data_IF_457054147994
#
_entry.id   IF_457054147994
#
_cell.length_a   1.000
_cell.length_b   1.000
_cell.length_c   1.000
_cell.angle_alpha   90.00
_cell.angle_beta   90.00
_cell.angle_gamma   90.00
#
_symmetry.space_group_name_H-M   'P 1'
#
loop_
_entity.id
_entity.type
_entity.pdbx_description
1 polymer ?
#
# COMPACT_ATOMS: atom_id res chain seq x y z
N UNK A 1 -6.43 3.78 12.07
CA UNK A 1 -6.04 3.52 13.74
C UNK A 1 -7.20 4.79 13.95
N UNK A 2 -7.69 5.66 13.59
CA UNK A 2 -8.75 6.73 14.33
C UNK A 2 -9.86 5.45 15.00
N UNK A 3 -10.34 4.53 13.32
CA UNK A 3 -11.78 4.21 13.82
C UNK A 3 -11.13 3.19 15.55
N UNK A 4 -10.23 2.60 15.61
CA UNK A 4 -9.63 1.49 16.78
C UNK A 4 -9.98 2.64 18.21
N UNK A 5 -9.12 4.01 17.54
CA UNK A 5 -9.22 4.56 19.20
C UNK A 5 -10.24 5.83 19.51
N UNK A 6 -11.08 5.90 18.38
CA UNK A 6 -11.56 7.55 18.21
C UNK A 6 -11.57 7.96 18.62
N UNK A 7 -9.67 9.02 17.97
CA UNK A 7 -9.17 9.98 17.89
C UNK A 7 -9.48 10.72 16.57
N UNK A 8 -9.34 11.37 16.46
CA UNK A 8 -9.26 12.24 14.83
C UNK A 8 -8.23 12.18 14.12
N UNK A 9 -7.15 12.28 14.35
CA UNK A 9 -5.79 11.80 14.27
C UNK A 9 -4.74 11.14 15.07
N UNK A 10 -4.15 10.14 14.23
CA UNK A 10 -3.49 8.86 14.83
C UNK A 10 -2.07 9.45 14.95
N UNK A 11 -0.76 9.47 15.23
CA UNK A 11 0.63 9.89 15.27
C UNK A 11 1.62 9.07 15.68
N UNK A 12 0.82 8.72 16.80
CA UNK A 12 1.59 7.89 17.74
C UNK A 12 0.76 7.07 18.34
N UNK A 13 1.57 5.90 18.32
CA UNK A 13 1.29 4.48 19.86
C UNK A 13 1.11 5.40 21.08
N UNK A 14 0.11 5.80 21.89
CA UNK A 14 -0.31 6.00 23.24
C UNK A 14 -0.92 5.03 23.86
N UNK A 15 -1.62 5.53 24.65
CA UNK A 15 -2.27 5.10 25.95
C UNK A 15 -3.37 4.69 25.37
N UNK A 16 -3.53 5.63 24.41
CA UNK A 16 -5.23 5.13 23.99
C UNK A 16 -5.02 3.94 22.92
N UNK A 17 -4.13 3.91 21.98
CA UNK A 17 -3.38 3.21 21.14
C UNK A 17 -3.87 1.80 21.51
N UNK A 18 -2.90 2.01 23.03
CA UNK A 18 -2.50 0.39 23.78
C UNK A 18 -4.01 -0.12 24.45
N UNK A 19 -4.83 0.95 24.95
CA UNK A 19 -6.32 0.50 25.49
C UNK A 19 -7.02 -0.22 24.39
N UNK A 20 -6.81 0.39 23.57
CA UNK A 20 -7.82 -0.27 22.20
C UNK A 20 -7.63 -1.17 21.81
N UNK A 21 -6.45 -1.84 21.74
CA UNK A 21 -5.98 -3.27 21.26
C UNK A 21 -5.85 -4.22 22.32
N UNK A 22 -5.82 -3.51 23.55
CA UNK A 22 -6.25 -4.44 24.93
C UNK A 22 -7.93 -4.86 24.55
N UNK A 23 -8.77 -3.86 24.50
CA UNK A 23 -10.19 -4.26 24.41
C UNK A 23 -10.42 -5.12 23.00
N UNK A 24 -10.27 -4.09 22.14
CA UNK A 24 -10.10 -4.93 20.76
C UNK A 24 -8.58 -5.36 20.11
N UNK A 25 -8.60 -6.81 19.73
CA UNK A 25 -7.46 -7.61 19.28
C UNK A 25 -7.53 -7.38 17.66
N UNK A 26 -7.02 -6.49 17.19
CA UNK A 26 -7.34 -6.35 15.67
C UNK A 26 -6.17 -7.30 15.20
N UNK A 27 -5.93 -7.98 14.11
CA UNK A 27 -5.06 -8.38 13.31
C UNK A 27 -4.88 -7.38 12.48
N UNK A 28 -4.68 -6.32 12.19
CA UNK A 28 -3.78 -5.26 11.44
C UNK A 28 -4.64 -4.20 11.66
N UNK A 29 -3.81 -3.18 11.09
CA UNK A 29 -4.12 -1.43 11.42
C UNK A 29 -3.16 -1.68 9.79
N UNK A 30 -4.20 -0.22 8.91
CA UNK A 30 -4.26 0.41 7.77
C UNK A 30 -4.09 1.76 8.25
N UNK A 31 -3.23 2.50 7.66
CA UNK A 31 -2.09 3.57 7.84
C UNK A 31 -2.64 4.64 6.25
N UNK A 32 -2.78 5.77 6.98
CA UNK A 32 -3.01 7.11 5.83
C UNK A 32 -1.89 8.17 5.73
N UNK A 33 -1.69 9.11 5.25
CA UNK A 33 -1.30 9.92 4.71
C UNK A 33 -0.92 11.15 6.27
N UNK A 34 -2.70 11.32 6.59
CA UNK A 34 -2.68 11.98 7.99
C UNK A 34 -1.92 11.47 9.37
N UNK A 35 -1.30 10.39 9.16
CA UNK A 35 -0.96 9.54 9.86
C UNK A 35 0.91 9.20 10.15
N UNK A 36 0.86 10.52 9.19
CA UNK A 36 2.74 10.54 8.86
C UNK A 36 3.05 12.01 9.05
N UNK A 37 4.36 11.76 9.56
CA UNK A 37 4.80 13.20 9.64
C UNK A 37 6.62 13.39 9.37
N UNK A 38 7.32 12.45 9.50
CA UNK A 38 8.58 11.79 9.20
C UNK A 38 8.87 10.61 9.80
N UNK A 39 10.14 10.34 8.76
CA UNK A 39 10.35 8.71 8.71
C UNK A 39 10.72 8.29 10.38
N UNK A 40 11.40 9.02 11.17
CA UNK A 40 10.97 8.54 12.64
C UNK A 40 10.13 8.11 13.48
N UNK A 41 9.21 9.17 13.75
CA UNK A 41 7.73 9.37 14.13
C UNK A 41 7.24 7.42 13.50
N UNK A 42 7.33 7.62 12.14
CA UNK A 42 6.90 6.61 11.80
C UNK A 42 7.36 5.00 12.25
N UNK A 43 8.20 5.54 11.97
CA UNK A 43 9.03 4.07 12.70
C UNK A 43 8.62 3.47 14.61
N UNK A 44 8.59 4.98 14.94
CA UNK A 44 8.19 5.06 16.33
C UNK A 44 7.04 4.54 16.73
N UNK A 45 6.03 5.23 16.07
CA UNK A 45 4.48 4.44 16.19
C UNK A 45 4.42 3.19 15.85
N UNK A 46 5.01 2.69 14.66
CA UNK A 46 4.73 1.45 13.84
C UNK A 46 5.36 -0.02 15.35
N UNK A 47 6.88 0.29 15.39
CA UNK A 47 6.94 -0.06 16.52
C UNK A 47 6.57 -0.25 17.79
N UNK A 48 5.98 0.83 18.46
CA UNK A 48 5.07 1.04 19.78
C UNK A 48 3.78 0.52 19.76
N UNK A 49 2.87 0.25 18.37
CA UNK A 49 1.50 -0.24 17.82
C UNK A 49 1.87 -2.12 17.90
N UNK A 50 2.67 -2.24 17.36
CA UNK A 50 2.91 -3.79 17.53
C UNK A 50 4.05 -3.51 19.24
N UNK A 51 4.43 -3.40 19.93
CA UNK A 51 4.62 -3.65 21.07
C UNK A 51 3.23 -3.74 22.26
N UNK A 52 2.35 -2.65 21.98
CA UNK A 52 0.89 -2.85 22.53
C UNK A 52 0.04 -4.09 22.15
N UNK A 53 -0.07 -4.69 21.09
CA UNK A 53 -0.81 -5.61 20.34
C UNK A 53 0.05 -6.89 21.32
N UNK A 54 -1.40 -8.02 22.03
CA UNK A 54 -0.72 -9.74 22.23
C UNK A 54 -0.56 -10.46 20.84
N UNK A 55 -1.04 -10.13 19.59
CA UNK A 55 -0.45 -10.45 18.44
C UNK A 55 0.30 -9.92 17.28
N UNK A 56 1.13 -10.91 16.87
CA UNK A 56 1.62 -10.05 15.37
C UNK A 56 0.62 -9.53 14.42
N UNK A 57 1.09 -7.88 14.21
CA UNK A 57 -0.02 -7.41 13.65
C UNK A 57 0.67 -7.20 12.00
N UNK A 58 -0.79 -7.09 11.72
CA UNK A 58 -0.35 -6.25 9.98
C UNK A 58 -0.73 -5.06 9.89
N UNK A 59 0.52 -4.37 9.78
CA UNK A 59 1.23 -3.02 9.82
C UNK A 59 1.00 -3.10 8.11
N UNK A 60 0.13 -1.74 7.78
CA UNK A 60 0.38 -1.77 6.12
C UNK A 60 -0.58 -0.38 6.05
N UNK A 61 -0.08 0.12 4.32
CA UNK A 61 -0.50 1.38 4.05
C UNK A 61 -0.92 1.41 2.23
N UNK A 62 -1.44 2.18 1.46
CA UNK A 62 -1.20 1.93 0.10
C UNK A 62 0.17 2.68 -0.73
N UNK A 63 1.03 2.08 -0.86
CA UNK A 63 2.07 2.76 -1.84
C UNK A 63 2.59 1.90 -2.53
N UNK A 64 1.48 2.67 -3.59
CA UNK A 64 1.37 1.92 -5.52
C UNK A 64 2.59 2.37 -5.82
N UNK A 65 3.22 3.54 -5.61
CA UNK A 65 3.36 4.36 -6.61
C UNK A 65 2.66 5.36 -7.15
N UNK A 66 3.23 6.02 -8.30
CA UNK A 66 2.76 7.34 -8.86
C UNK A 66 1.85 8.46 -8.13
N UNK A 67 0.62 8.33 -8.28
CA UNK A 67 -0.48 9.38 -7.40
C UNK A 67 -1.03 8.49 -6.08
N UNK A 68 -0.99 7.20 -6.16
CA UNK A 68 -1.60 6.37 -5.14
C UNK A 68 -0.11 6.54 -4.03
N UNK A 69 -0.16 7.07 -3.17
CA UNK A 69 1.57 6.93 -2.20
C UNK A 69 1.50 7.76 -1.27
N UNK A 70 1.30 6.87 -0.06
CA UNK A 70 1.39 7.65 1.06
C UNK A 70 2.72 8.45 2.36
N UNK A 71 3.94 7.43 1.55
CA UNK A 71 4.93 7.10 2.07
C UNK A 71 5.78 8.53 1.42
N UNK A 72 5.86 8.27 0.21
CA UNK A 72 6.98 9.20 -0.64
C UNK A 72 6.55 10.75 -0.80
N UNK A 73 4.84 11.17 -0.73
CA UNK A 73 5.11 12.57 0.06
C UNK A 73 5.34 12.85 1.03
N UNK A 74 4.81 12.10 1.95
CA UNK A 74 4.45 12.92 3.41
C UNK A 74 6.19 12.46 4.46
N UNK A 75 6.53 11.55 3.93
CA UNK A 75 8.34 11.50 4.75
C UNK A 75 9.25 11.12 3.91
N UNK A 76 9.28 11.09 2.21
CA UNK A 76 10.25 11.17 1.70
C UNK A 76 11.09 9.63 1.18
N UNK A 77 10.37 9.31 0.82
CA UNK A 77 10.86 7.63 0.67
C UNK A 77 11.02 7.62 -0.87
N UNK A 78 11.87 6.94 -1.63
CA UNK A 78 12.07 6.99 -2.90
C UNK A 78 11.26 7.15 -3.78
N UNK A 79 11.38 8.36 -4.65
CA UNK A 79 9.81 7.99 -5.73
C UNK A 79 9.87 7.33 -6.74
N UNK A 80 9.07 6.78 -6.69
CA UNK A 80 8.76 5.45 -7.96
C UNK A 80 7.22 6.00 -8.42
N UNK A 81 7.59 6.56 -10.37
CA UNK A 81 6.30 7.22 -11.12
C UNK A 81 5.31 5.70 -10.98
N UNK A 82 4.33 6.27 -11.72
CA UNK A 82 2.86 5.24 -12.17
C UNK A 82 3.69 4.12 -12.62
N UNK A 83 3.12 2.57 -12.23
CA UNK A 83 3.29 1.63 -12.88
C UNK A 83 2.88 1.49 -14.76
N UNK A 84 2.17 2.32 -15.27
CA UNK A 84 1.70 2.24 -16.59
C UNK A 84 2.90 2.82 -17.00
N UNK A 85 3.72 3.79 -16.87
CA UNK A 85 4.60 4.65 -17.49
C UNK A 85 5.88 3.43 -17.31
N UNK A 86 5.79 2.41 -16.42
CA UNK A 86 7.02 1.28 -16.77
C UNK A 86 6.49 0.03 -17.50
N UNK A 87 5.20 0.19 -18.59
CA UNK A 87 4.81 -1.33 -18.89
C UNK A 87 5.49 -1.98 -19.72
N UNK A 88 6.29 -1.46 -20.85
CA UNK A 88 7.20 -2.05 -21.70
C UNK A 88 8.85 -1.60 -21.60
N UNK A 89 8.95 -1.51 -19.95
CA UNK A 89 10.35 -1.88 -19.39
C UNK A 89 10.58 -3.26 -18.92
N UNK A 90 9.76 -4.10 -19.11
CA UNK A 90 10.03 -5.42 -18.76
C UNK A 90 9.77 -6.16 -17.06
N UNK A 91 9.66 -6.75 -16.70
CA UNK A 91 9.71 -7.58 -15.57
C UNK A 91 10.51 -7.14 -14.91
N UNK A 92 11.83 -7.44 -14.74
CA UNK A 92 13.13 -6.82 -13.86
C UNK A 92 12.64 -5.31 -13.37
N UNK A 93 12.59 -4.28 -14.26
CA UNK A 93 12.22 -3.19 -13.98
C UNK A 93 10.63 -3.25 -13.16
N UNK A 94 9.70 -3.89 -13.06
CA UNK A 94 8.63 -4.14 -12.49
C UNK A 94 8.95 -4.84 -10.87
N UNK A 95 9.71 -5.73 -10.82
CA UNK A 95 10.27 -6.17 -10.24
C UNK A 95 11.14 -5.15 -8.90
N UNK A 96 12.12 -4.52 -9.47
CA UNK A 96 13.11 -3.17 -8.93
C UNK A 96 12.35 -1.96 -8.35
N UNK A 97 11.26 -1.59 -9.00
CA UNK A 97 10.52 -0.76 -8.20
C UNK A 97 9.50 -1.54 -7.49
N UNK A 98 8.91 -2.61 -7.21
CA UNK A 98 8.46 -2.85 -5.92
C UNK A 98 9.32 -3.47 -5.15
N UNK A 99 10.54 -3.59 -5.20
CA UNK A 99 11.49 -3.72 -4.34
C UNK A 99 11.62 -2.54 -3.63
N UNK A 100 12.14 -1.68 -4.48
CA UNK A 100 12.30 -0.54 -3.91
C UNK A 100 11.37 -0.11 -2.76
N UNK A 101 10.41 0.51 -3.11
CA UNK A 101 8.95 0.75 -2.35
C UNK A 101 8.82 -0.52 -1.07
N UNK A 102 9.34 -1.85 -1.45
CA UNK A 102 8.98 -2.40 -0.21
C UNK A 102 10.17 -2.40 0.85
N UNK A 103 11.44 -2.12 0.46
CA UNK A 103 12.45 -1.91 1.44
C UNK A 103 12.48 -0.49 2.04
N UNK A 104 11.74 0.86 1.20
CA UNK A 104 11.78 1.39 1.74
C UNK A 104 10.45 1.33 3.05
N UNK A 105 9.03 0.43 2.91
CA UNK A 105 8.27 0.40 4.03
C UNK A 105 9.23 -0.30 4.91
N UNK A 106 9.06 -1.29 4.82
CA UNK A 106 10.06 -2.48 5.50
C UNK A 106 11.19 -1.58 6.79
N UNK A 107 12.47 -0.72 6.25
CA UNK A 107 12.97 0.41 7.19
C UNK A 107 12.31 1.37 7.87
N UNK A 108 10.78 0.95 7.48
CA UNK A 108 10.03 1.78 8.17
C UNK A 108 9.35 1.51 9.23
N UNK A 109 9.00 0.30 8.89
CA UNK A 109 8.45 -0.69 9.97
C UNK A 109 7.07 -1.40 9.57
N UNK A 110 6.56 -1.33 8.43
CA UNK A 110 5.85 -2.06 7.75
C UNK A 110 5.90 -3.49 7.15
N UNK A 111 5.21 -4.00 6.99
CA UNK A 111 5.24 -5.75 6.79
C UNK A 111 4.13 -6.09 5.39
N UNK A 112 3.30 -5.10 5.45
CA UNK A 112 2.08 -5.30 4.06
C UNK A 112 2.05 -4.29 3.25
N UNK A 113 1.66 -4.29 2.02
CA UNK A 113 1.82 -3.39 1.38
C UNK A 113 0.40 -3.59 0.63
N UNK A 114 -0.76 -2.75 0.62
CA UNK A 114 -1.82 -2.85 -0.44
C UNK A 114 -1.59 -2.33 -1.66
N UNK A 115 -0.44 -3.05 -2.52
CA UNK A 115 -0.03 -3.55 -3.67
C UNK A 115 0.38 -5.00 -3.91
N UNK A 116 0.62 -5.20 -5.25
CA UNK A 116 0.45 -4.68 -6.74
C UNK A 116 -1.00 -4.35 -7.16
N UNK A 117 -1.59 -2.84 -7.74
CA UNK A 117 -2.71 -3.33 -8.12
C UNK A 117 -2.55 -4.27 -9.62
N UNK A 118 -3.70 -5.92 -9.41
CA UNK A 118 -3.43 -5.73 -10.14
C UNK A 118 -4.57 -5.77 -11.42
N UNK A 119 -5.97 -4.91 -11.31
CA UNK A 119 -6.51 -4.64 -12.39
C UNK A 119 -5.79 -3.97 -13.87
N UNK A 120 -6.43 -4.71 -14.98
CA UNK A 120 -5.93 -4.17 -15.85
C UNK A 120 -6.55 -2.92 -16.42
N UNK A 121 -6.18 -2.26 -16.70
CA UNK A 121 -6.25 -1.01 -17.81
C UNK A 121 -7.24 -0.83 -19.21
N UNK A 122 -8.08 -2.20 -18.84
CA UNK A 122 -9.07 -2.86 -20.21
C UNK A 122 -9.66 -1.33 -20.94
N UNK A 123 -10.54 -0.54 -19.82
CA UNK A 123 -10.98 0.53 -20.14
C UNK A 123 -10.53 1.87 -20.15
N UNK A 124 -10.30 2.27 -21.36
CA UNK A 124 -9.47 3.80 -21.32
C UNK A 124 -10.33 5.02 -20.56
N UNK A 125 -11.64 4.80 -20.17
CA UNK A 125 -12.51 6.03 -19.91
C UNK A 125 -12.04 5.44 -18.24
N UNK A 126 -11.34 4.89 -17.68
CA UNK A 126 -11.47 4.48 -16.08
C UNK A 126 -9.95 5.42 -16.00
N UNK A 127 -10.64 6.50 -15.11
CA UNK A 127 -9.60 7.39 -14.68
C UNK A 127 -9.24 7.19 -13.29
N UNK A 128 -9.78 6.06 -12.87
CA UNK A 128 -9.68 5.67 -11.12
C UNK A 128 -8.46 4.69 -10.95
N UNK A 129 -8.68 3.62 -12.04
CA UNK A 129 -7.62 2.82 -12.15
C UNK A 129 -6.78 3.61 -12.95
N UNK A 130 -7.10 3.60 -14.07
CA UNK A 130 -6.00 4.47 -14.97
C UNK A 130 -3.78 4.33 -15.14
N UNK A 131 -3.09 5.10 -15.14
CA UNK A 131 -1.79 4.48 -15.23
C UNK A 131 -1.53 4.15 -13.33
N UNK A 132 -2.20 3.75 -12.64
CA UNK A 132 -2.09 2.92 -11.33
C UNK A 132 -1.59 1.26 -11.97
N UNK A 133 -2.77 0.97 -13.40
CA UNK A 133 -2.26 -0.35 -13.87
C UNK A 133 -0.82 -0.71 -14.23
N UNK A 134 -0.57 -2.11 -14.16
CA UNK A 134 1.11 -2.25 -15.01
C UNK A 134 0.78 -2.77 -16.25
N UNK A 135 -0.70 -2.60 -17.04
CA UNK A 135 -0.92 -2.25 -18.14
C UNK A 135 -2.48 -2.77 -18.96
N UNK A 136 -2.29 -2.12 -19.81
CA UNK A 136 -3.76 -2.12 -20.18
C UNK A 136 -3.79 -3.45 -21.05
N UNK A 137 -3.07 -4.51 -21.25
CA UNK A 137 -3.11 -6.00 -21.76
C UNK A 137 -2.82 -6.81 -20.71
N UNK A 138 -3.76 -7.46 -20.77
CA UNK A 138 -3.99 -9.00 -19.82
C UNK A 138 -2.96 -9.89 -19.86
N UNK A 139 -2.36 -9.91 -20.90
CA UNK A 139 -1.05 -11.33 -21.17
C UNK A 139 -0.05 -10.16 -20.52
N UNK A 140 0.60 -8.80 -20.64
CA UNK A 140 1.28 -8.22 -20.06
C UNK A 140 1.30 -8.07 -18.75
N UNK A 141 0.12 -7.83 -18.32
CA UNK A 141 -0.15 -7.78 -16.63
C UNK A 141 0.33 -8.73 -15.89
N UNK A 142 0.01 -10.31 -16.58
CA UNK A 142 0.21 -11.58 -15.98
C UNK A 142 2.03 -11.99 -16.31
N UNK A 143 2.39 -11.05 -16.79
CA UNK A 143 4.19 -11.68 -16.70
C UNK A 143 4.34 -9.88 -15.83
N UNK A 144 4.21 -8.82 -15.59
CA UNK A 144 4.57 -7.95 -14.65
C UNK A 144 4.08 -7.93 -13.31
N UNK A 145 3.03 -8.33 -13.09
CA UNK A 145 2.74 -8.58 -11.72
C UNK A 145 3.14 -9.81 -10.76
N UNK A 146 3.32 -10.78 -11.19
CA UNK A 146 4.16 -11.50 -10.33
C UNK A 146 5.31 -10.92 -10.60
N UNK A 147 6.29 -10.47 -11.22
CA UNK A 147 7.61 -9.90 -10.90
C UNK A 147 7.64 -8.85 -9.74
N UNK A 148 6.43 -7.95 -9.60
CA UNK A 148 6.52 -7.02 -8.90
C UNK A 148 6.20 -7.53 -7.26
N UNK A 149 4.98 -8.92 -7.28
CA UNK A 149 5.19 -9.52 -6.03
C UNK A 149 6.35 -10.00 -5.87
N UNK A 150 6.94 -10.58 -6.38
CA UNK A 150 8.51 -11.11 -5.99
C UNK A 150 9.03 -9.95 -5.23
N UNK A 151 9.37 -9.19 -6.15
CA UNK A 151 10.13 -7.68 -5.65
C UNK A 151 9.44 -7.24 -4.19
N UNK A 152 8.14 -7.26 -3.99
CA UNK A 152 7.51 -6.50 -2.28
C UNK A 152 8.11 -8.02 -1.46
N UNK A 153 8.30 -8.98 -1.97
CA UNK A 153 8.37 -10.27 -0.69
C UNK A 153 10.21 -10.03 -0.82
N UNK A 154 10.96 -9.56 -1.47
CA UNK A 154 12.34 -9.85 -1.51
C UNK A 154 12.54 -8.66 -0.74
N UNK A 155 11.75 -7.49 -0.98
CA UNK A 155 12.19 -6.14 -0.89
C UNK A 155 11.59 -6.11 1.22
N UNK A 156 11.31 -7.29 1.85
CA UNK A 156 10.43 -7.97 3.00
C UNK A 156 8.98 -7.52 3.51
N UNK A 157 8.26 -6.81 2.41
CA UNK A 157 7.00 -6.87 2.60
C UNK A 157 5.90 -7.75 2.02
N UNK A 158 4.90 -8.34 2.66
CA UNK A 158 3.92 -8.66 2.24
C UNK A 158 2.84 -8.39 0.85
N UNK A 159 1.83 -8.53 -0.06
CA UNK A 159 1.30 -7.59 -0.79
C UNK A 159 0.04 -7.98 -0.79
N UNK A 160 -1.17 -7.77 -1.19
CA UNK A 160 -2.63 -7.62 -0.93
C UNK A 160 -2.66 -7.07 -2.35
N UNK A 161 -2.86 -8.44 -3.73
CA UNK A 161 -3.27 -7.63 -4.84
C UNK A 161 -4.58 -7.13 -5.11
N UNK A 162 -5.11 -6.20 -5.80
CA UNK A 162 -6.00 -5.25 -5.72
C UNK A 162 -6.73 -5.10 -7.24
N UNK A 163 -7.70 -4.82 -7.79
CA UNK A 163 -9.15 -4.58 -6.81
C UNK A 163 -9.84 -5.86 -7.06
N UNK A 164 -9.80 -7.13 -6.05
CA UNK A 164 -10.61 -7.87 -6.49
C UNK A 164 -12.18 -7.76 -6.46
N UNK A 165 -12.95 -8.01 -7.91
CA UNK A 165 -12.81 -9.07 -8.54
C UNK A 165 -11.88 -8.87 -9.90
N UNK A 166 -12.16 -7.00 -9.90
CA UNK A 166 -10.80 -6.20 -11.09
C UNK A 166 -11.80 -5.02 -11.06
N UNK A 167 -11.40 -4.31 -11.40
CA UNK A 167 -11.67 -2.91 -11.67
C UNK A 167 -11.43 -1.49 -12.49
N UNK A 168 -10.70 -2.23 -13.56
CA UNK A 168 -9.84 -1.71 -14.72
C UNK A 168 -11.19 -1.58 -15.84
N UNK A 169 -12.15 -2.08 -15.90
CA UNK A 169 -13.02 -1.77 -16.83
C UNK A 169 -14.24 -1.03 -16.70
N UNK A 170 -14.01 -1.03 -15.47
CA UNK A 170 -15.71 -0.09 -14.65
C UNK A 170 -15.39 1.22 -15.17
N UNK A 171 -17.08 2.02 -15.32
CA UNK A 171 -16.55 3.34 -15.72
C UNK A 171 -16.84 4.58 -14.50
N UNK A 172 -17.28 3.67 -13.39
CA UNK A 172 -17.27 4.81 -11.91
C UNK A 172 -16.15 4.10 -11.25
N UNK A 173 -16.28 5.05 -10.02
CA UNK A 173 -15.14 5.19 -8.27
C UNK A 173 -16.00 4.02 -7.86
N UNK A 174 -15.74 2.75 -7.45
CA UNK A 174 -16.60 1.99 -6.22
C UNK A 174 -17.04 2.17 -5.39
N UNK A 175 -16.09 3.44 -5.02
CA UNK A 175 -16.75 4.24 -3.14
C UNK A 175 -17.40 5.18 -3.42
N UNK A 176 -18.09 5.63 -4.97
CA UNK A 176 -19.50 6.14 -4.95
C UNK A 176 -20.53 5.38 -5.23
N UNK A 177 -20.63 4.11 -5.20
CA UNK A 177 -21.41 2.94 -5.36
C UNK A 177 -20.94 1.94 -5.86
N UNK A 178 -21.74 1.00 -6.37
CA UNK A 178 -21.90 -0.44 -7.26
C UNK A 178 -21.71 -0.09 -8.61
N UNK A 179 -20.73 -0.67 -8.88
CA UNK A 179 -20.26 -0.39 -10.73
C UNK A 179 -19.84 -1.48 -11.08
#
# INVERSE_FOLDING_TARGET
>A
PEQLTGSARVTAADETMKQALQKLPVGGILYNTANFIKKQQVREMLSETQRCSRIPLILTCDEEGGRVNRLMQTVGTTYIGPMFGFKDMGTETAYQNAHTIAADMHALGFNTDLAPVADVWSNPDNTVIGDRAYSDSFSQAAELIPAAVRGFHDGGVATALKHFPGHGDTFADSHDGAV
#
